data_IF_921670921954
#
_entry.id   IF_921670921954
#
_cell.length_a   1.000
_cell.length_b   1.000
_cell.length_c   1.000
_cell.angle_alpha   90.00
_cell.angle_beta   90.00
_cell.angle_gamma   90.00
#
_symmetry.space_group_name_H-M   'P 1'
#
loop_
_entity.id
_entity.type
_entity.pdbx_description
1 polymer ?
#
# COMPACT_ATOMS: atom_id res chain seq x y z
N UNK A 1 17.98 -6.91 -8.50
CA UNK A 1 16.47 -5.74 -8.86
C UNK A 1 16.02 -5.09 -7.44
N UNK A 2 16.37 -5.50 -6.15
CA UNK A 2 16.01 -5.39 -5.13
C UNK A 2 16.61 -3.74 -4.63
N UNK A 3 17.56 -3.36 -5.62
CA UNK A 3 18.46 -2.16 -5.59
C UNK A 3 17.93 -1.23 -6.42
N UNK A 4 17.05 -1.46 -7.63
CA UNK A 4 16.17 -0.92 -9.02
C UNK A 4 15.43 0.44 -7.85
N UNK A 5 14.94 1.16 -8.45
CA UNK A 5 13.95 2.43 -7.79
C UNK A 5 12.53 1.86 -8.49
N UNK A 6 12.32 0.90 -7.69
CA UNK A 6 10.25 0.43 -7.20
C UNK A 6 9.81 0.47 -6.41
N UNK A 7 8.36 0.52 -6.47
CA UNK A 7 8.07 0.39 -5.03
C UNK A 7 7.50 -0.98 -4.54
N UNK A 8 6.31 -1.09 -5.85
CA UNK A 8 5.30 -2.42 -5.96
C UNK A 8 6.09 -3.56 -6.62
N UNK A 9 5.38 -4.38 -5.73
CA UNK A 9 5.91 -6.44 -6.62
C UNK A 9 4.29 -6.48 -7.04
N UNK A 10 3.94 -7.10 -7.80
CA UNK A 10 2.52 -7.55 -8.31
C UNK A 10 3.10 -8.69 -9.17
N UNK A 11 2.87 -10.21 -8.54
CA UNK A 11 3.37 -11.09 -9.11
C UNK A 11 2.18 -11.32 -10.37
N UNK A 12 2.32 -11.76 -11.73
CA UNK A 12 1.34 -11.95 -12.51
C UNK A 12 1.45 -13.52 -12.66
N UNK A 13 1.68 -14.43 -12.22
CA UNK A 13 1.58 -16.09 -12.02
C UNK A 13 0.21 -16.03 -11.33
N UNK A 14 -0.43 -17.65 -11.87
CA UNK A 14 -1.82 -17.35 -11.81
C UNK A 14 -1.95 -17.88 -9.97
N UNK A 15 -0.69 -19.26 -9.63
CA UNK A 15 -0.58 -19.77 -8.22
C UNK A 15 0.60 -19.80 -7.96
N UNK A 16 1.23 -18.57 -7.25
CA UNK A 16 2.42 -18.23 -5.93
C UNK A 16 1.91 -18.72 -4.75
N UNK A 17 1.20 -19.67 -4.39
CA UNK A 17 0.59 -19.58 -3.07
C UNK A 17 2.11 -20.76 -2.26
N UNK A 18 2.82 -20.86 -3.50
CA UNK A 18 4.51 -21.41 -2.56
C UNK A 18 5.39 -20.09 -2.40
N UNK A 19 5.25 -18.79 -3.30
CA UNK A 19 6.37 -18.20 -3.24
C UNK A 19 5.91 -16.80 -2.20
N UNK A 20 4.13 -16.94 -2.06
CA UNK A 20 4.07 -15.62 -1.12
C UNK A 20 4.76 -15.60 0.19
N UNK A 21 4.86 -16.47 1.27
CA UNK A 21 5.89 -16.33 2.09
C UNK A 21 7.33 -15.76 2.14
N UNK A 22 8.02 -16.64 1.01
CA UNK A 22 9.50 -15.87 0.43
C UNK A 22 9.35 -14.38 0.15
N UNK A 23 8.41 -14.42 -1.16
CA UNK A 23 8.62 -13.09 -1.56
C UNK A 23 7.87 -11.96 -0.12
N UNK A 24 7.15 -12.36 0.78
CA UNK A 24 6.73 -11.33 1.67
C UNK A 24 7.78 -11.49 2.63
N UNK A 25 8.67 -11.72 3.02
CA UNK A 25 10.35 -11.77 4.05
C UNK A 25 10.88 -10.96 3.20
N UNK A 26 11.19 -11.34 2.23
CA UNK A 26 12.87 -9.79 1.54
C UNK A 26 12.24 -8.83 1.25
N UNK A 27 10.43 -8.72 0.92
CA UNK A 27 9.86 -7.54 0.74
C UNK A 27 9.91 -6.86 2.35
N UNK A 28 9.94 -7.49 3.04
CA UNK A 28 10.05 -6.61 4.54
C UNK A 28 11.58 -6.97 4.88
N UNK A 29 12.28 -7.27 4.27
CA UNK A 29 13.68 -6.73 4.86
C UNK A 29 14.50 -5.61 3.92
N UNK A 30 13.31 -5.41 2.89
CA UNK A 30 13.92 -3.93 1.95
C UNK A 30 13.21 -2.70 3.06
N UNK A 31 12.41 -2.75 3.35
CA UNK A 31 11.66 -1.45 4.02
C UNK A 31 11.19 -0.37 3.50
N UNK A 32 10.85 -0.49 2.27
CA UNK A 32 11.13 0.69 1.36
C UNK A 32 10.28 -0.26 0.33
N UNK A 33 9.68 -1.29 0.25
CA UNK A 33 8.91 -1.67 -0.83
C UNK A 33 7.68 -2.68 -0.47
N UNK A 34 6.53 -2.78 -1.32
CA UNK A 34 5.74 -3.67 -0.53
C UNK A 34 5.03 -4.59 -1.70
N UNK A 35 4.45 -5.56 -1.60
CA UNK A 35 4.37 -6.74 -2.18
C UNK A 35 2.70 -6.53 -1.97
N UNK A 36 1.95 -6.72 -3.24
CA UNK A 36 0.43 -6.20 -3.66
C UNK A 36 -0.01 -8.01 -4.20
N UNK A 37 -0.75 -8.99 -3.78
CA UNK A 37 -0.92 -9.97 -4.09
C UNK A 37 -2.47 -9.91 -4.52
N UNK A 38 -2.66 -10.57 -5.75
CA UNK A 38 -4.33 -10.50 -6.10
C UNK A 38 -4.51 -11.74 -6.23
N UNK A 39 -5.47 -12.43 -5.40
CA UNK A 39 -5.74 -14.21 -4.66
C UNK A 39 -7.04 -14.51 -6.03
N UNK A 40 -7.15 -15.26 -6.84
CA UNK A 40 -8.21 -15.31 -7.94
C UNK A 40 -9.54 -17.11 -7.43
N UNK A 41 -10.21 -15.94 -7.00
CA UNK A 41 -11.52 -16.61 -6.46
C UNK A 41 -11.31 -17.47 -5.16
N UNK A 42 -12.87 -17.83 -4.59
CA UNK A 42 -12.75 -18.83 -3.26
C UNK A 42 -12.01 -19.85 -3.26
N UNK A 43 -11.26 -20.60 -3.92
CA UNK A 43 -10.40 -21.67 -3.80
C UNK A 43 -9.38 -21.02 -3.44
N UNK A 44 -9.07 -20.59 -4.35
CA UNK A 44 -7.38 -20.13 -4.13
C UNK A 44 -7.49 -19.30 -2.66
N UNK A 45 -8.48 -18.06 -1.89
CA UNK A 45 -8.55 -17.72 -0.88
C UNK A 45 -8.79 -18.39 0.42
N UNK A 46 -9.41 -19.52 0.13
CA UNK A 46 -9.67 -20.68 1.13
C UNK A 46 -8.03 -21.54 1.74
N UNK A 47 -7.43 -21.58 0.08
CA UNK A 47 -6.14 -22.21 0.15
C UNK A 47 -5.15 -21.20 0.75
N UNK A 48 -5.27 -19.97 0.76
CA UNK A 48 -4.29 -18.90 1.20
C UNK A 48 -4.72 -18.96 2.87
N UNK A 49 -5.94 -18.95 3.29
CA UNK A 49 -5.86 -18.72 4.60
C UNK A 49 -5.73 -20.19 5.32
N UNK A 50 -5.65 -21.59 4.71
CA UNK A 50 -5.49 -22.59 5.55
C UNK A 50 -3.72 -22.80 5.48
N UNK A 51 -3.32 -22.81 4.46
CA UNK A 51 -1.94 -22.90 4.25
C UNK A 51 -0.80 -21.88 4.60
N UNK A 52 -1.48 -20.78 4.21
CA UNK A 52 -0.29 -19.34 4.05
C UNK A 52 -0.39 -18.55 5.60
N UNK A 53 -1.78 -17.87 5.28
CA UNK A 53 -2.19 -16.97 6.49
C UNK A 53 -1.72 -16.64 7.46
N UNK A 54 -1.50 -17.49 8.33
CA UNK A 54 -1.34 -17.55 9.75
C UNK A 54 0.59 -17.06 9.61
N UNK A 55 0.90 -17.26 8.49
CA UNK A 55 2.75 -17.30 8.16
C UNK A 55 2.96 -15.94 7.87
N UNK A 56 2.07 -15.15 7.04
CA UNK A 56 2.21 -13.99 6.63
C UNK A 56 1.32 -12.73 7.25
N UNK A 57 0.40 -13.67 8.19
CA UNK A 57 -1.00 -12.05 8.91
C UNK A 57 -0.42 -10.73 9.65
N UNK A 58 0.75 -10.87 9.79
CA UNK A 58 2.17 -9.85 10.77
C UNK A 58 2.72 -9.06 9.89
N UNK A 59 2.63 -9.47 8.85
CA UNK A 59 3.40 -8.40 7.75
C UNK A 59 2.89 -6.83 7.55
N UNK A 60 4.04 -6.31 7.25
CA UNK A 60 3.88 -4.80 7.53
C UNK A 60 3.75 -4.03 5.61
N UNK A 61 3.80 -4.89 4.92
CA UNK A 61 4.38 -4.77 3.98
C UNK A 61 4.08 -5.22 2.70
N UNK A 62 2.87 -6.31 2.89
CA UNK A 62 2.23 -7.21 1.89
C UNK A 62 0.57 -6.92 2.44
N UNK A 63 0.22 -6.89 1.23
CA UNK A 63 -1.56 -6.74 1.10
C UNK A 63 -1.67 -7.37 0.03
N UNK A 64 -3.11 -7.70 0.17
CA UNK A 64 -4.10 -8.88 -0.76
C UNK A 64 -4.95 -8.59 -1.14
N UNK A 65 -5.29 -8.80 -2.63
CA UNK A 65 -6.85 -8.25 -2.97
C UNK A 65 -7.38 -9.66 -3.61
N UNK A 66 -9.03 -9.66 -2.89
CA UNK A 66 -9.46 -10.85 -3.42
C UNK A 66 -10.38 -9.99 -5.05
N UNK A 67 -9.86 -11.05 -6.13
CA UNK A 67 -10.26 -11.09 -7.12
C UNK A 67 -11.11 -12.20 -8.03
N UNK A 68 -11.76 -12.04 -8.70
CA UNK A 68 -13.02 -12.84 -8.97
C UNK A 68 -12.34 -13.02 -10.64
N UNK A 69 -11.89 -14.21 -11.22
CA UNK A 69 -11.67 -14.72 -12.74
C UNK A 69 -12.74 -14.09 -13.42
N UNK A 70 -13.12 -13.03 -13.93
CA UNK A 70 -14.57 -12.71 -14.16
C UNK A 70 -14.02 -12.64 -15.95
N UNK A 71 -13.11 -12.50 -16.62
CA UNK A 71 -12.64 -13.03 -18.00
C UNK A 71 -11.28 -13.66 -18.07
N UNK A 72 -11.33 -14.83 -18.81
CA UNK A 72 -10.83 -15.22 -19.58
C UNK A 72 -10.18 -14.66 -21.16
N UNK A 73 -9.50 -14.44 -21.84
CA UNK A 73 -9.05 -14.15 -22.72
C UNK A 73 -9.17 -15.47 -22.88
N UNK A 74 -8.97 -15.25 -24.81
CA UNK A 74 -8.90 -16.35 -25.82
C UNK A 74 -7.85 -17.80 -24.97
N UNK A 75 -7.07 -16.88 -24.94
CA UNK A 75 -5.92 -18.45 -23.55
C UNK A 75 -6.43 -18.68 -22.76
N UNK A 76 -7.31 -18.00 -22.07
CA UNK A 76 -8.09 -18.41 -20.62
C UNK A 76 -7.16 -18.02 -19.27
N UNK A 77 -6.73 -16.65 -19.47
CA UNK A 77 -5.68 -15.83 -18.76
C UNK A 77 -6.96 -14.87 -17.93
N UNK A 78 -6.65 -15.33 -16.63
CA UNK A 78 -7.31 -13.76 -15.97
C UNK A 78 -7.24 -12.59 -16.19
N UNK A 79 -8.16 -11.26 -16.83
CA UNK A 79 -7.82 -10.14 -16.85
C UNK A 79 -8.07 -9.65 -15.71
N UNK A 80 -8.72 -9.65 -14.47
CA UNK A 80 -9.20 -9.04 -13.72
C UNK A 80 -8.02 -8.53 -12.94
N UNK A 81 -7.14 -7.91 -12.97
CA UNK A 81 -6.05 -7.64 -12.34
C UNK A 81 -6.28 -6.30 -11.16
N UNK A 82 -6.82 -6.72 -9.97
CA UNK A 82 -7.08 -4.92 -9.18
C UNK A 82 -5.72 -4.81 -8.55
N UNK A 83 -5.03 -4.94 -8.07
CA UNK A 83 -3.71 -4.67 -7.97
C UNK A 83 -2.24 -3.89 -8.49
N UNK A 84 -2.98 -4.66 -10.17
CA UNK A 84 -2.42 -4.06 -11.48
C UNK A 84 -3.28 -2.28 -11.45
N UNK A 85 -4.41 -2.43 -11.77
CA UNK A 85 -5.70 -1.22 -11.50
C UNK A 85 -5.07 -0.17 -10.83
N UNK A 86 -5.06 -0.72 -8.98
CA UNK A 86 -5.00 -0.37 -8.48
C UNK A 86 -3.73 0.82 -8.16
N UNK A 87 -2.67 0.40 -8.66
CA UNK A 87 -1.42 1.12 -8.63
C UNK A 87 -1.20 1.92 -9.60
N UNK A 88 -2.05 1.55 -11.21
CA UNK A 88 -2.16 1.99 -12.05
C UNK A 88 -2.86 3.71 -11.81
N UNK A 89 -4.04 3.75 -10.92
CA UNK A 89 -5.16 4.46 -10.70
C UNK A 89 -4.35 5.72 -9.44
N UNK A 90 -3.50 5.06 -8.36
CA UNK A 90 -2.90 5.97 -7.54
C UNK A 90 -1.28 6.18 -7.61
N UNK A 91 -0.12 5.55 -8.63
CA UNK A 91 0.63 6.16 -8.73
C UNK A 91 1.35 7.33 -9.42
N UNK A 92 0.28 8.30 -9.56
CA UNK A 92 0.65 9.42 -9.91
C UNK A 92 0.32 10.47 -8.75
N UNK A 93 -0.16 9.85 -7.94
CA UNK A 93 -1.64 11.12 -6.87
C UNK A 93 -0.21 11.18 -5.51
N UNK A 94 -0.56 12.34 -5.25
CA UNK A 94 0.15 12.82 -4.10
C UNK A 94 -0.29 11.67 -2.91
N UNK A 95 0.85 11.34 -2.20
CA UNK A 95 0.49 10.65 -0.97
C UNK A 95 -0.14 11.50 0.17
N UNK A 96 -1.38 10.96 0.85
CA UNK A 96 -1.82 11.58 1.84
C UNK A 96 -3.46 12.63 1.00
N UNK A 97 -3.04 12.82 -0.10
CA UNK A 97 -4.72 13.33 -0.63
C UNK A 97 -5.44 12.00 -1.15
N UNK A 98 -5.61 10.77 -0.79
CA UNK A 98 -6.37 9.88 -1.32
C UNK A 98 -6.04 8.48 -0.43
N UNK A 99 -7.29 7.70 0.05
CA UNK A 99 -7.24 6.68 0.33
C UNK A 99 -7.22 5.40 -0.24
N UNK A 100 -6.83 4.60 0.44
CA UNK A 100 -6.86 2.87 -0.44
C UNK A 100 -8.69 2.14 -0.47
N UNK A 101 -9.45 2.93 0.10
CA UNK A 101 -10.68 2.45 0.77
C UNK A 101 -11.82 3.43 -0.27
N UNK A 102 -12.88 2.15 -0.83
CA UNK A 102 -13.91 2.98 -2.20
C UNK A 102 -13.67 3.83 -2.97
N UNK A 103 -12.11 3.38 -3.55
CA UNK A 103 -11.99 3.73 -4.70
C UNK A 103 -12.77 2.73 -6.43
N UNK A 104 -13.14 3.99 -7.21
CA UNK A 104 -13.06 3.38 -8.03
C UNK A 104 -12.35 3.14 -9.58
N UNK A 105 -12.37 1.88 -10.08
CA UNK A 105 -10.65 1.26 -10.74
C UNK A 105 -11.18 1.22 -12.04
N UNK A 106 -10.81 1.55 -13.29
CA UNK A 106 -10.96 1.10 -14.69
C UNK A 106 -9.95 -0.30 -14.43
N UNK A 107 -10.90 -0.43 -15.89
CA UNK A 107 -10.59 -1.75 -16.28
C UNK A 107 -10.78 -3.00 -15.42
N UNK A 108 -11.14 -3.09 -14.38
CA UNK A 108 -11.73 -4.26 -13.73
C UNK A 108 -12.76 -4.14 -13.41
N UNK A 109 -13.65 -5.71 -12.58
CA UNK A 109 -15.08 -5.48 -12.46
C UNK A 109 -15.26 -6.48 -11.07
N UNK A 110 -15.95 -5.83 -10.52
CA UNK A 110 -16.51 -6.54 -9.00
C UNK A 110 -16.87 -7.44 -8.84
N UNK A 111 -16.90 -8.33 -8.15
CA UNK A 111 -17.89 -9.20 -7.53
C UNK A 111 -19.20 -8.89 -7.17
N UNK A 112 -20.24 -9.47 -8.02
CA UNK A 112 -21.27 -8.95 -7.51
C UNK A 112 -21.90 -10.43 -6.30
N UNK A 113 -21.56 -11.23 -6.41
CA UNK A 113 -21.94 -12.41 -5.58
C UNK A 113 -20.89 -12.09 -3.88
N UNK A 114 -20.79 -11.49 -3.79
CA UNK A 114 -20.01 -11.09 -2.72
C UNK A 114 -21.39 -10.80 -1.36
N UNK A 115 -21.35 -11.76 -0.74
CA UNK A 115 -22.47 -11.31 0.43
C UNK A 115 -21.72 -10.31 1.79
N UNK A 116 -22.65 -9.91 2.17
CA UNK A 116 -22.04 -8.61 3.57
C UNK A 116 -21.52 -9.81 4.46
N UNK A 117 -22.02 -11.48 4.96
CA UNK A 117 -21.47 -11.87 5.78
C UNK A 117 -19.52 -12.39 5.16
N UNK A 118 -19.61 -12.71 4.06
CA UNK A 118 -18.47 -13.30 3.04
C UNK A 118 -17.41 -11.97 3.11
N UNK A 119 -17.88 -10.71 2.59
CA UNK A 119 -17.12 -9.81 3.02
C UNK A 119 -16.44 -9.40 4.13
N UNK A 120 -17.45 -10.06 5.28
CA UNK A 120 -16.85 -9.53 6.98
C UNK A 120 -15.92 -10.53 7.18
N UNK A 121 -15.96 -11.95 6.14
CA UNK A 121 -14.72 -12.81 6.26
C UNK A 121 -13.53 -12.60 5.84
N UNK A 122 -13.51 -11.91 5.02
CA UNK A 122 -12.41 -11.00 4.09
C UNK A 122 -11.57 -10.18 4.94
N UNK A 123 -12.26 -9.32 5.60
CA UNK A 123 -12.29 -8.38 5.87
C UNK A 123 -11.19 -8.63 8.01
N UNK A 124 -11.98 -9.79 8.29
CA UNK A 124 -11.21 -10.45 9.37
C UNK A 124 -9.95 -10.84 9.23
N UNK A 125 -9.61 -11.22 8.09
CA UNK A 125 -8.33 -11.74 7.73
C UNK A 125 -7.44 -10.90 7.20
N UNK A 126 -7.98 -9.20 7.00
CA UNK A 126 -7.20 -8.33 6.38
C UNK A 126 -7.10 -8.34 4.81
N UNK A 127 -7.87 -9.15 4.48
CA UNK A 127 -7.73 -9.46 2.65
C UNK A 127 -8.96 -8.21 2.46
N UNK A 128 -8.48 -7.39 1.42
CA UNK A 128 -9.64 -6.53 0.29
C UNK A 128 -10.02 -7.70 -0.58
N UNK A 129 -11.09 -6.83 -0.95
CA UNK A 129 -12.06 -7.00 -2.38
C UNK A 129 -12.51 -5.83 -2.58
N UNK A 130 -12.62 -6.04 -4.44
CA UNK A 130 -13.09 -5.06 -4.93
C UNK A 130 -14.79 -5.48 -4.96
N UNK A 131 -15.83 -4.93 -4.39
CA UNK A 131 -17.11 -4.96 -4.33
C UNK A 131 -18.21 -4.34 -5.47
N UNK A 132 -19.56 -4.43 -5.55
CA UNK A 132 -20.25 -3.68 -5.66
C UNK A 132 -20.81 -3.09 -4.92
N UNK A 133 -21.61 -1.37 -4.71
CA UNK A 133 -21.72 -0.89 -3.42
C UNK A 133 -22.60 0.04 -4.20
N UNK A 134 -23.85 0.22 -3.68
CA UNK A 134 -24.64 1.25 -3.66
C UNK A 134 -24.36 1.98 -5.35
N UNK A 135 -24.69 0.95 -6.32
CA UNK A 135 -24.55 1.31 -7.80
C UNK A 135 -22.81 1.87 -8.54
N UNK A 136 -22.04 1.31 -7.54
CA UNK A 136 -20.66 1.58 -8.13
C UNK A 136 -19.66 0.21 -7.47
N UNK A 137 -18.84 -0.18 -8.62
CA UNK A 137 -17.73 -0.94 -8.58
C UNK A 137 -16.70 -0.22 -7.74
N UNK A 138 -16.26 -0.22 -6.27
CA UNK A 138 -15.39 -0.09 -5.30
C UNK A 138 -13.97 -1.05 -4.82
N UNK A 139 -13.56 -0.33 -4.46
CA UNK A 139 -12.53 -1.10 -3.25
C UNK A 139 -13.01 -1.16 -1.90
N UNK A 140 -13.17 -2.74 -1.21
CA UNK A 140 -13.85 -2.28 -0.03
C UNK A 140 -12.95 -1.68 1.31
N UNK A 141 -11.82 -2.02 1.60
CA UNK A 141 -11.11 -1.76 2.23
C UNK A 141 -9.67 -1.48 1.54
N UNK A 142 -8.91 -0.71 2.13
CA UNK A 142 -6.95 -0.59 2.12
C UNK A 142 -6.16 -0.83 2.95
N UNK A 143 -6.23 -2.18 3.50
CA UNK A 143 -5.21 -2.79 4.65
C UNK A 143 -4.04 -3.81 4.27
N UNK A 144 -2.99 -3.70 4.98
CA UNK A 144 -2.10 -4.54 4.78
C UNK A 144 -2.42 -6.19 5.98
N UNK A 145 -1.52 -6.85 5.46
CA UNK A 145 -2.08 -8.02 6.45
C UNK A 145 -1.62 -8.03 7.46
N UNK A 146 -0.97 -6.65 8.34
CA UNK A 146 -0.55 -6.99 9.57
C UNK A 146 -2.06 -6.02 10.19
N UNK A 147 -3.21 -5.47 9.50
CA UNK A 147 -4.01 -4.87 9.76
C UNK A 147 -4.11 -3.07 9.84
N UNK A 148 -2.84 -3.00 9.47
CA UNK A 148 -2.55 -1.01 9.43
C UNK A 148 -3.24 -1.02 7.72
N UNK A 149 -3.68 0.51 7.65
CA UNK A 149 -3.72 1.00 6.59
C UNK A 149 -2.47 1.06 5.56
N UNK A 150 -2.66 0.98 3.86
CA UNK A 150 -1.96 1.30 2.98
C UNK A 150 -1.08 3.02 3.17
N UNK A 151 -2.41 3.13 3.18
CA UNK A 151 -1.81 4.75 3.28
C UNK A 151 -0.87 5.58 4.41
N UNK A 152 -1.28 4.76 5.55
CA UNK A 152 -0.26 5.11 6.52
C UNK A 152 1.11 4.71 6.02
N UNK A 153 1.45 3.68 5.57
CA UNK A 153 2.17 2.89 5.37
C UNK A 153 2.75 3.76 4.20
N UNK A 154 2.22 3.97 3.62
CA UNK A 154 2.35 5.52 2.26
C UNK A 154 2.69 6.36 2.71
N UNK A 155 2.41 6.73 3.54
CA UNK A 155 2.81 8.15 4.75
C UNK A 155 4.04 8.13 5.34
N UNK A 156 4.00 7.30 6.13
CA UNK A 156 5.60 6.84 7.04
C UNK A 156 6.52 7.00 5.53
N UNK A 157 6.74 5.97 4.95
CA UNK A 157 7.55 5.62 4.22
C UNK A 157 7.88 7.27 3.23
N UNK A 158 7.22 8.19 2.68
CA UNK A 158 6.72 9.30 2.33
C UNK A 158 7.82 10.40 3.20
N UNK A 159 7.08 10.29 4.90
CA UNK A 159 8.06 11.19 5.63
C UNK A 159 9.27 11.06 5.93
N UNK A 160 9.62 9.67 6.41
CA UNK A 160 10.88 8.90 5.84
C UNK A 160 11.73 9.42 4.86
N UNK A 161 11.29 9.12 3.73
CA UNK A 161 12.38 9.70 2.61
C UNK A 161 12.98 11.17 2.48
N UNK A 162 11.20 11.98 2.47
CA UNK A 162 11.36 13.46 2.41
C UNK A 162 12.46 14.17 3.54
N UNK A 163 12.30 13.32 4.72
CA UNK A 163 13.51 13.93 5.61
C UNK A 163 14.81 13.63 5.46
N UNK A 164 15.17 12.63 5.12
CA UNK A 164 16.57 11.80 4.84
C UNK A 164 16.89 13.01 3.37
N UNK A 165 16.01 12.99 2.53
CA UNK A 165 16.34 13.72 0.93
C UNK A 165 16.70 15.13 1.62
N UNK A 166 16.12 16.23 2.40
CA UNK A 166 16.23 16.99 2.41
C UNK A 166 17.18 17.30 3.38
N UNK A 167 17.19 16.74 4.46
CA UNK A 167 18.70 16.79 5.10
C UNK A 167 20.10 16.36 4.65
N UNK A 168 20.12 15.37 3.52
CA UNK A 168 21.06 15.35 2.27
C UNK A 168 21.29 16.61 2.08
N UNK A 169 20.29 16.81 1.70
CA UNK A 169 20.65 18.17 0.60
C UNK A 169 20.51 19.39 1.10
N UNK A 170 20.57 19.71 2.51
CA UNK A 170 21.02 20.64 3.13
C UNK A 170 22.62 20.44 3.58
N UNK A 171 23.07 19.39 3.96
CA UNK A 171 24.38 19.16 4.04
C UNK A 171 25.04 19.21 2.89
N UNK A 172 24.49 19.06 1.40
CA UNK A 172 25.36 19.13 0.32
C UNK A 172 25.38 20.51 -0.09
N UNK A 173 24.51 21.69 0.09
CA UNK A 173 24.42 23.02 -0.02
C UNK A 173 25.56 23.80 0.67
N UNK A 174 25.49 23.42 2.46
CA UNK A 174 26.41 24.30 3.11
C UNK A 174 27.89 23.19 3.14
N UNK A 175 28.95 23.96 3.18
CA UNK A 175 30.23 23.46 3.08
C UNK A 175 30.41 23.15 4.67
N UNK A 176 29.55 23.68 5.69
CA UNK A 176 29.85 23.28 7.12
C UNK A 176 28.58 23.73 7.75
N UNK A 177 28.12 23.07 8.52
CA UNK A 177 26.99 23.12 9.34
C UNK A 177 27.91 23.02 10.82
N UNK A 178 27.40 24.61 11.47
CA UNK A 178 28.47 24.50 13.15
C UNK A 178 27.53 23.60 13.75
N UNK A 179 28.52 23.48 14.54
CA UNK A 179 28.34 22.87 15.93
C UNK A 179 28.05 23.18 17.05
N UNK A 180 26.99 24.07 16.73
CA UNK A 180 26.10 25.01 18.12
C UNK A 180 24.45 25.17 17.44
N UNK A 181 23.82 25.96 18.64
CA UNK A 181 22.72 26.18 18.15
C UNK A 181 22.03 26.88 16.99
N UNK A 182 23.42 27.37 16.13
CA UNK A 182 22.89 27.92 14.60
C UNK A 182 22.41 26.61 13.83
N UNK A 183 23.61 25.76 13.72
CA UNK A 183 23.48 24.28 12.80
C UNK A 183 22.61 23.61 13.68
N UNK A 184 22.11 23.49 14.71
CA UNK A 184 20.90 22.64 15.21
C UNK A 184 20.10 23.40 14.87
N UNK A 185 19.68 24.65 14.65
CA UNK A 185 18.45 25.17 14.44
C UNK A 185 18.48 25.03 12.85
N UNK A 186 19.54 25.18 12.34
CA UNK A 186 19.24 24.75 10.65
C UNK A 186 18.84 23.32 10.10
N UNK A 187 18.69 22.52 10.89
CA UNK A 187 18.30 21.05 10.71
C UNK A 187 17.06 20.82 11.31
N UNK A 188 16.76 21.44 12.50
CA UNK A 188 15.35 21.59 12.42
C UNK A 188 14.43 22.06 12.25
N UNK A 189 14.75 23.53 11.68
CA UNK A 189 14.07 23.84 10.61
C UNK A 189 13.74 23.32 9.15
N UNK A 190 14.82 22.48 8.69
CA UNK A 190 14.89 21.48 7.55
C UNK A 190 13.67 20.47 7.68
N UNK A 191 13.64 20.12 8.65
CA UNK A 191 12.96 18.56 9.48
C UNK A 191 11.20 19.65 9.29
N UNK A 192 11.28 20.77 9.93
CA UNK A 192 10.33 21.68 10.25
C UNK A 192 8.99 21.71 8.88
N UNK A 193 9.83 22.04 7.88
CA UNK A 193 9.67 22.26 6.19
C UNK A 193 8.47 20.93 5.90
N UNK A 194 9.84 19.83 5.91
CA UNK A 194 8.90 18.85 5.89
C UNK A 194 7.60 18.03 6.53
N UNK A 195 7.65 18.39 8.03
CA UNK A 195 6.72 18.43 8.40
C UNK A 195 5.37 19.39 8.10
N UNK A 196 5.48 20.12 7.52
CA UNK A 196 4.59 21.39 7.12
C UNK A 196 4.11 20.67 5.51
N UNK A 197 4.87 20.56 5.10
CA UNK A 197 4.75 19.73 4.13
C UNK A 197 3.63 18.46 3.92
N UNK A 198 4.06 17.97 5.01
CA UNK A 198 3.42 16.53 5.47
C UNK A 198 1.63 17.18 5.58
N UNK A 199 1.59 18.42 6.19
CA UNK A 199 0.25 18.77 6.82
C UNK A 199 -0.32 19.07 5.81
N UNK A 200 0.44 19.92 4.96
CA UNK A 200 -0.10 20.21 3.53
C UNK A 200 -0.70 19.37 2.66
N UNK A 201 -0.22 18.53 2.55
CA UNK A 201 -0.61 17.40 1.69
C UNK A 201 -1.99 15.97 2.48
N UNK A 202 -2.42 16.46 3.62
CA UNK A 202 -2.82 16.00 4.35
C UNK A 202 -2.91 14.50 5.13
N UNK A 203 -1.42 14.20 5.43
CA UNK A 203 -0.77 13.19 6.03
C UNK A 203 -0.37 13.43 7.32
N UNK A 204 -0.27 14.49 7.89
CA UNK A 204 -0.76 14.90 9.44
C UNK A 204 -1.50 15.78 9.48
N UNK A 205 -2.68 15.19 10.73
CA UNK A 205 -4.05 16.46 11.24
C UNK A 205 -3.40 17.67 11.94
N UNK A 206 -4.20 18.07 12.14
CA UNK A 206 -4.17 19.25 13.18
C UNK A 206 -4.47 18.38 14.74
N UNK A 207 -3.79 18.96 15.82
CA UNK A 207 -4.32 18.12 17.03
C UNK A 207 -5.37 19.23 17.06
N UNK A 208 -6.28 18.45 18.68
CA UNK A 208 -7.31 19.49 19.37
C UNK A 208 -7.05 20.63 19.52
N UNK A 209 -6.06 21.62 19.59
CA UNK A 209 -5.53 22.76 19.83
C UNK A 209 -5.49 23.32 18.22
N UNK A 210 -5.65 23.12 17.03
CA UNK A 210 -5.50 23.37 15.98
C UNK A 210 -3.84 23.72 15.77
N UNK A 211 -2.59 22.82 16.08
CA UNK A 211 -1.41 23.05 15.31
C UNK A 211 -1.17 21.56 15.06
N UNK A 212 -0.60 21.95 13.84
CA UNK A 212 0.00 20.49 12.87
C UNK A 212 1.52 20.53 13.76
#
# INVERSE_FOLDING_TARGET
YFNENWRYLIPTKEDISSDILPLSRVIESSKSKVLCLDISGTKAYNKFIADTYLKVKGMERTFVYLNIPVFKDDTGENLNNICVALMAHTGNKTVGSFTYKNMSLKGVYADESITKTTLNDYHSHNVNAYVHKAGYDVTSEGKLLNGEYIDILDAKDWLITQIKYQLQQCLIINDKIPYDNTGIAMLESVVANVLQDAFNNGIIAEDDNGKA
#
